data_IF_791130065174
#
_entry.id   IF_791130065174
#
_cell.length_a   1.000
_cell.length_b   1.000
_cell.length_c   1.000
_cell.angle_alpha   90.00
_cell.angle_beta   90.00
_cell.angle_gamma   90.00
#
_symmetry.space_group_name_H-M   'P 1'
#
loop_
_entity.id
_entity.type
_entity.pdbx_description
1 polymer ?
#
# COMPACT_ATOMS: atom_id res chain seq x y z
N UNK A 1 -12.67 39.30 -14.15
CA UNK A 1 -12.83 38.18 -14.15
C UNK A 1 -14.14 37.54 -14.15
N UNK A 2 -14.97 37.39 -14.92
CA UNK A 2 -16.60 36.77 -14.85
C UNK A 2 -16.36 35.53 -14.10
N UNK A 3 -17.50 35.64 -13.13
CA UNK A 3 -17.62 34.54 -11.88
C UNK A 3 -17.35 33.06 -12.08
N UNK A 4 -16.52 32.52 -11.31
CA UNK A 4 -16.46 30.79 -11.23
C UNK A 4 -17.84 30.04 -11.51
N UNK A 5 -18.26 29.42 -12.19
CA UNK A 5 -19.32 28.16 -12.23
C UNK A 5 -18.40 27.25 -11.24
N UNK A 6 -19.45 26.53 -10.48
CA UNK A 6 -18.82 25.25 -9.50
C UNK A 6 -17.69 24.67 -10.24
N UNK A 7 -16.62 24.30 -9.34
CA UNK A 7 -15.17 24.33 -10.11
C UNK A 7 -15.42 22.44 -10.04
N UNK A 8 -15.31 21.99 -11.52
CA UNK A 8 -15.22 20.34 -12.08
C UNK A 8 -13.64 20.20 -11.49
N UNK A 9 -12.42 20.78 -11.31
CA UNK A 9 -11.33 20.87 -10.69
C UNK A 9 -10.40 21.36 -12.11
N UNK A 10 -9.22 21.23 -11.28
CA UNK A 10 -8.22 22.02 -12.42
C UNK A 10 -6.77 21.38 -12.64
N UNK A 11 -5.96 20.69 -13.54
CA UNK A 11 -4.58 20.97 -13.26
C UNK A 11 -3.96 21.78 -13.73
N UNK A 12 -2.41 22.31 -13.59
CA UNK A 12 -1.46 23.17 -13.85
C UNK A 12 0.11 22.51 -14.16
N UNK A 13 0.36 22.75 -15.10
CA UNK A 13 1.75 22.44 -15.33
C UNK A 13 2.70 23.96 -15.55
N UNK A 14 3.64 23.78 -14.71
CA UNK A 14 4.45 24.93 -14.45
C UNK A 14 5.74 24.59 -15.00
N UNK A 15 6.43 25.71 -15.60
CA UNK A 15 8.23 25.53 -16.21
C UNK A 15 9.27 25.24 -14.47
N UNK A 16 9.76 24.76 -14.24
CA UNK A 16 10.83 24.33 -13.12
C UNK A 16 11.63 25.45 -13.20
N UNK A 17 11.98 26.34 -14.38
CA UNK A 17 13.20 27.41 -14.43
C UNK A 17 12.44 28.28 -14.31
N UNK A 18 11.49 28.73 -14.51
CA UNK A 18 10.49 30.05 -14.35
C UNK A 18 9.68 29.87 -13.73
N UNK A 19 8.62 29.17 -12.92
CA UNK A 19 7.29 29.04 -12.17
C UNK A 19 6.37 29.90 -12.88
N UNK A 20 6.42 29.77 -13.97
CA UNK A 20 5.43 30.36 -14.97
C UNK A 20 4.68 29.11 -15.43
N UNK A 21 2.86 29.22 -15.64
CA UNK A 21 2.21 28.32 -16.62
C UNK A 21 2.80 27.73 -17.50
N UNK A 22 2.50 26.42 -18.01
CA UNK A 22 3.12 25.60 -19.62
C UNK A 22 1.70 25.28 -20.10
N UNK A 23 0.95 25.25 -18.97
CA UNK A 23 -0.54 24.86 -19.85
C UNK A 23 -1.31 24.23 -18.86
N UNK A 24 -2.85 24.64 -18.61
CA UNK A 24 -3.83 24.04 -17.27
C UNK A 24 -4.43 23.17 -18.05
N UNK A 25 -5.23 22.41 -17.55
CA UNK A 25 -5.98 21.35 -18.17
C UNK A 25 -7.43 21.32 -17.14
N UNK A 26 -8.41 21.60 -17.33
CA UNK A 26 -10.00 21.85 -16.81
C UNK A 26 -10.74 20.73 -16.95
N UNK A 27 -11.45 20.33 -15.55
CA UNK A 27 -12.46 18.76 -15.76
C UNK A 27 -13.41 19.76 -16.80
N UNK A 28 -14.28 18.99 -17.81
CA UNK A 28 -15.50 18.67 -18.54
C UNK A 28 -16.52 18.84 -18.05
N UNK A 29 -16.54 17.90 -16.77
CA UNK A 29 -17.70 17.99 -15.95
C UNK A 29 -17.62 18.65 -14.61
N UNK A 30 -18.81 19.12 -13.96
CA UNK A 30 -18.93 19.87 -13.01
C UNK A 30 -18.68 18.57 -11.81
N UNK A 31 -18.26 19.88 -10.88
CA UNK A 31 -17.56 18.53 -9.14
C UNK A 31 -17.02 17.27 -10.03
N UNK A 32 -16.52 17.07 -10.91
CA UNK A 32 -15.33 16.25 -11.08
C UNK A 32 -13.94 15.56 -10.49
N UNK A 33 -13.58 16.80 -8.89
CA UNK A 33 -12.56 16.96 -8.28
C UNK A 33 -11.14 16.46 -9.26
N UNK A 34 -11.10 17.04 -10.76
CA UNK A 34 -9.60 17.01 -11.48
C UNK A 34 -8.95 17.79 -10.23
N UNK A 35 -7.46 17.34 -10.52
CA UNK A 35 -6.37 17.00 -9.96
C UNK A 35 -6.54 16.67 -8.28
N UNK A 36 -7.22 15.61 -8.21
CA UNK A 36 -7.43 14.95 -6.78
C UNK A 36 -6.30 13.98 -6.42
N UNK A 37 -5.22 13.67 -7.70
CA UNK A 37 -4.10 13.22 -7.73
C UNK A 37 -3.73 13.59 -9.07
N UNK A 38 -2.19 13.98 -8.48
CA UNK A 38 -1.75 14.26 -10.23
C UNK A 38 0.34 13.28 -9.77
N UNK A 39 0.99 12.85 -11.01
CA UNK A 39 1.80 12.37 -10.83
C UNK A 39 2.87 12.65 -12.30
N UNK A 40 4.18 12.28 -12.25
CA UNK A 40 4.84 12.72 -13.09
C UNK A 40 4.52 11.02 -14.03
N UNK A 41 4.66 11.25 -15.81
CA UNK A 41 4.61 9.82 -15.89
C UNK A 41 5.85 9.91 -16.94
N UNK A 42 6.78 8.93 -17.91
CA UNK A 42 7.76 9.51 -18.70
C UNK A 42 6.58 10.06 -20.00
N UNK A 43 7.78 9.87 -21.05
CA UNK A 43 6.76 10.19 -22.45
C UNK A 43 6.55 9.01 -22.95
N UNK A 44 5.51 8.82 -23.00
CA UNK A 44 4.27 7.43 -23.35
C UNK A 44 3.99 8.09 -24.56
N UNK A 45 3.58 9.27 -24.87
CA UNK A 45 3.73 9.62 -26.37
C UNK A 45 4.60 9.69 -26.85
N UNK A 46 6.01 9.60 -27.03
CA UNK A 46 7.10 9.90 -27.86
C UNK A 46 7.30 10.85 -28.71
N UNK A 47 7.05 11.73 -27.54
CA UNK A 47 7.41 13.45 -28.22
C UNK A 47 8.73 13.71 -27.65
N UNK A 48 9.17 13.63 -26.94
CA UNK A 48 10.44 13.70 -25.98
C UNK A 48 10.33 14.37 -24.56
N UNK A 49 8.89 14.94 -24.35
CA UNK A 49 8.78 15.02 -23.45
C UNK A 49 7.92 14.81 -22.49
N UNK A 50 8.57 14.24 -21.05
CA UNK A 50 7.73 13.54 -19.95
C UNK A 50 6.15 13.96 -19.91
N UNK A 51 5.33 13.06 -19.81
CA UNK A 51 3.88 12.94 -19.39
C UNK A 51 3.28 13.11 -18.23
N UNK A 52 1.69 13.50 -17.96
CA UNK A 52 1.35 13.45 -16.72
C UNK A 52 0.12 12.99 -16.53
N UNK A 53 0.13 11.82 -15.10
CA UNK A 53 -1.45 11.59 -15.10
C UNK A 53 -2.29 12.46 -13.94
N UNK A 54 -3.13 12.51 -13.99
CA UNK A 54 -4.28 13.25 -13.46
C UNK A 54 -5.15 12.51 -13.44
N UNK A 55 -5.84 12.63 -11.59
CA UNK A 55 -6.85 12.05 -10.87
C UNK A 55 -8.00 12.69 -11.15
N UNK A 56 -9.31 12.48 -11.14
CA UNK A 56 -10.66 13.04 -11.48
C UNK A 56 -11.72 12.14 -10.10
N UNK A 57 -11.48 11.89 -9.06
CA UNK A 57 -12.24 11.00 -8.43
C UNK A 57 -14.01 11.13 -9.02
N UNK A 58 -14.58 12.38 -8.86
CA UNK A 58 -15.72 12.33 -8.95
C UNK A 58 -16.64 12.10 -10.66
N UNK A 59 -15.78 11.72 -11.21
CA UNK A 59 -16.06 11.80 -12.96
C UNK A 59 -16.13 10.40 -13.76
N UNK A 60 -16.51 10.31 -14.57
CA UNK A 60 -16.86 9.22 -15.41
C UNK A 60 -18.46 8.53 -14.85
N UNK A 61 -18.57 7.45 -15.26
CA UNK A 61 -20.08 6.55 -14.92
C UNK A 61 -19.81 6.88 -13.32
N UNK A 62 -21.39 6.84 -12.85
CA UNK A 62 -21.80 6.91 -11.60
C UNK A 62 -20.48 7.81 -10.38
N UNK A 63 -19.71 8.57 -11.24
CA UNK A 63 -18.62 9.28 -10.52
C UNK A 63 -17.29 8.99 -9.42
N UNK A 64 -17.41 7.67 -10.20
CA UNK A 64 -16.14 6.28 -10.15
C UNK A 64 -15.10 6.78 -9.88
N UNK A 65 -14.83 7.86 -10.74
CA UNK A 65 -14.06 8.33 -11.38
C UNK A 65 -12.69 7.82 -12.31
N UNK A 66 -11.52 8.69 -12.52
CA UNK A 66 -10.99 8.38 -14.01
C UNK A 66 -9.43 8.65 -13.61
N UNK A 67 -8.72 8.26 -14.23
CA UNK A 67 -7.30 8.21 -14.72
C UNK A 67 -7.09 9.27 -15.86
N UNK A 68 -6.60 10.46 -15.93
CA UNK A 68 -5.93 10.82 -17.41
C UNK A 68 -4.64 11.24 -17.25
N UNK A 69 -4.09 10.60 -18.86
CA UNK A 69 -2.48 10.84 -19.10
C UNK A 69 -2.80 12.19 -19.89
N UNK A 70 -1.90 12.84 -19.89
CA UNK A 70 -2.12 14.62 -20.17
C UNK A 70 -0.69 14.47 -20.52
N UNK A 71 -0.26 14.83 -22.20
CA UNK A 71 0.59 15.12 -22.93
C UNK A 71 1.29 15.94 -22.18
N UNK A 72 2.63 15.79 -21.46
CA UNK A 72 3.94 17.11 -20.85
C UNK A 72 3.93 18.26 -22.09
N UNK A 73 3.78 18.13 -23.19
CA UNK A 73 4.43 19.33 -24.68
C UNK A 73 3.17 20.07 -24.47
N UNK A 74 1.80 19.62 -24.36
CA UNK A 74 0.83 20.52 -24.86
C UNK A 74 -0.30 20.51 -23.96
N UNK A 75 -0.39 19.63 -23.46
CA UNK A 75 -1.30 19.56 -22.15
C UNK A 75 -2.68 19.05 -22.65
N UNK A 76 -2.76 18.09 -23.94
CA UNK A 76 -3.55 17.32 -24.29
C UNK A 76 -3.78 16.00 -23.83
N UNK A 77 -5.30 15.53 -23.79
CA UNK A 77 -5.44 13.91 -23.37
C UNK A 77 -5.16 13.41 -24.08
N UNK A 78 -4.10 12.24 -23.53
CA UNK A 78 -3.62 10.82 -24.64
C UNK A 78 -4.73 10.04 -24.44
N UNK A 79 -6.01 9.36 -24.93
CA UNK A 79 -6.52 8.61 -25.41
C UNK A 79 -6.04 6.73 -25.56
N UNK A 80 -7.11 6.18 -24.66
CA UNK A 80 -7.96 6.28 -24.03
C UNK A 80 -8.05 6.42 -22.53
N UNK A 81 -8.74 7.66 -22.08
CA UNK A 81 -9.10 8.01 -20.92
C UNK A 81 -9.20 6.25 -20.37
N UNK A 82 -8.52 6.33 -18.39
CA UNK A 82 -8.52 5.37 -18.00
C UNK A 82 -9.90 5.28 -17.15
N UNK A 83 -10.88 4.25 -17.26
CA UNK A 83 -11.98 4.25 -16.46
C UNK A 83 -11.94 3.41 -15.45
N UNK A 84 -12.98 3.89 -14.19
CA UNK A 84 -12.53 3.08 -13.21
C UNK A 84 -13.81 1.80 -13.56
N UNK A 85 -13.87 0.65 -12.98
CA UNK A 85 -14.51 -0.68 -13.21
C UNK A 85 -15.82 -0.28 -12.48
N UNK A 86 -16.46 -1.92 -12.83
CA UNK A 86 -17.97 -1.75 -12.23
C UNK A 86 -18.33 -2.04 -10.74
N UNK A 87 -17.35 -2.14 -9.96
CA UNK A 87 -16.90 -1.91 -8.51
C UNK A 87 -16.67 -0.73 -8.08
N UNK A 88 -15.74 0.03 -9.01
CA UNK A 88 -15.16 1.08 -8.32
C UNK A 88 -15.85 2.43 -7.64
N UNK A 89 -15.32 3.15 -6.95
CA UNK A 89 -15.68 4.11 -6.18
C UNK A 89 -15.28 5.72 -5.92
N UNK A 90 -13.93 5.60 -6.16
CA UNK A 90 -13.05 6.11 -5.54
C UNK A 90 -11.46 6.76 -6.70
N UNK A 91 -11.79 5.99 -7.64
CA UNK A 91 -10.50 5.76 -8.46
C UNK A 91 -9.71 7.22 -8.30
N UNK A 92 -8.39 6.89 -8.49
CA UNK A 92 -7.48 8.16 -8.47
C UNK A 92 -7.74 9.32 -7.82
N UNK A 93 -8.19 8.99 -6.29
CA UNK A 93 -8.68 10.28 -5.38
C UNK A 93 -7.25 10.50 -5.18
N UNK A 94 -6.21 9.38 -4.59
CA UNK A 94 -5.28 9.89 -4.11
C UNK A 94 -3.99 9.65 -4.76
N UNK A 95 -4.34 8.30 -5.19
CA UNK A 95 -2.88 7.09 -5.24
C UNK A 95 -2.92 6.83 -7.13
N UNK A 96 -2.16 7.80 -7.72
CA UNK A 96 -1.21 7.56 -9.09
C UNK A 96 -0.03 7.95 -9.15
N UNK A 97 0.61 7.24 -10.03
CA UNK A 97 2.39 7.21 -10.40
C UNK A 97 2.33 6.18 -11.62
N UNK A 98 3.92 6.61 -11.51
CA UNK A 98 4.52 5.42 -12.88
C UNK A 98 5.49 4.43 -11.60
N UNK A 99 5.25 3.44 -12.29
CA UNK A 99 5.63 1.89 -12.14
C UNK A 99 7.35 2.14 -12.61
N UNK A 100 7.67 2.40 -13.76
CA UNK A 100 8.82 2.06 -14.87
C UNK A 100 8.33 0.79 -15.72
N UNK A 101 8.90 0.66 -16.65
CA UNK A 101 8.88 -0.51 -17.71
C UNK A 101 8.81 -1.68 -16.80
N UNK A 102 7.36 -2.59 -17.02
CA UNK A 102 7.02 -3.54 -16.01
C UNK A 102 6.69 -4.88 -17.74
N UNK A 103 5.94 -4.46 -18.80
CA UNK A 103 5.52 -5.57 -19.93
C UNK A 103 6.86 -5.43 -21.05
N UNK A 104 7.91 -4.83 -20.67
CA UNK A 104 8.85 -4.38 -21.52
C UNK A 104 8.83 -3.75 -22.93
N UNK A 105 8.09 -3.32 -22.91
CA UNK A 105 7.60 -2.76 -23.88
C UNK A 105 8.49 -1.25 -24.51
N UNK A 106 9.52 -0.90 -23.08
CA UNK A 106 10.21 0.50 -22.78
C UNK A 106 9.35 1.77 -22.39
N UNK A 107 8.17 1.76 -22.45
CA UNK A 107 7.81 2.66 -21.77
C UNK A 107 6.76 2.06 -20.20
N UNK A 108 6.65 3.34 -19.61
CA UNK A 108 6.90 2.88 -18.03
C UNK A 108 5.12 2.63 -17.77
N UNK A 109 4.64 2.08 -16.64
CA UNK A 109 3.40 1.81 -16.48
C UNK A 109 2.67 2.53 -15.10
N UNK A 110 1.34 2.35 -15.03
CA UNK A 110 0.85 3.54 -14.87
C UNK A 110 0.12 2.66 -13.55
N UNK A 111 0.37 3.21 -12.24
CA UNK A 111 -0.46 2.75 -11.13
C UNK A 111 -1.75 3.39 -11.10
N UNK A 112 -3.01 3.02 -10.17
CA UNK A 112 -3.88 3.76 -9.50
C UNK A 112 -4.70 2.85 -8.60
N UNK A 113 -4.78 3.17 -7.47
CA UNK A 113 -5.30 2.85 -6.45
C UNK A 113 -6.96 3.29 -6.53
N UNK A 114 -7.76 2.60 -5.87
CA UNK A 114 -9.36 2.64 -5.19
C UNK A 114 -9.45 2.46 -3.89
N UNK A 115 -8.99 2.81 -2.96
CA UNK A 115 -9.35 2.24 -1.97
C UNK A 115 -11.12 1.98 -1.02
N UNK A 116 -11.84 2.56 -1.79
CA UNK A 116 -13.29 2.27 -1.29
C UNK A 116 -13.94 1.68 -2.33
N UNK A 117 -13.05 0.69 -2.95
CA UNK A 117 -13.58 -0.51 -4.31
C UNK A 117 -14.63 -1.36 -3.22
N UNK A 118 -15.57 -2.00 -4.15
CA UNK A 118 -16.33 -2.53 -3.66
C UNK A 118 -16.37 -4.04 -3.80
N UNK A 119 -15.29 -4.58 -4.49
CA UNK A 119 -15.26 -6.16 -5.07
C UNK A 119 -15.51 -7.21 -4.92
N UNK A 120 -14.98 -7.04 -3.12
CA UNK A 120 -15.17 -8.40 -2.16
C UNK A 120 -16.01 -7.62 -0.91
N UNK A 121 -16.67 -6.53 -0.79
CA UNK A 121 -17.68 -5.86 0.26
C UNK A 121 -17.27 -4.32 0.26
N UNK A 122 -17.91 -3.50 0.86
CA UNK A 122 -17.31 -2.41 1.28
C UNK A 122 -15.76 -1.54 1.79
N UNK A 123 -15.56 -0.87 0.75
CA UNK A 123 -13.62 -0.81 1.36
C UNK A 123 -13.19 -1.66 1.05
N UNK A 124 -12.83 -2.76 0.39
CA UNK A 124 -12.26 -3.94 -0.02
C UNK A 124 -10.89 -2.91 -0.56
N UNK A 125 -10.88 -2.32 -1.43
CA UNK A 125 -10.04 -1.81 -2.28
C UNK A 125 -9.41 -2.95 -3.18
N UNK A 126 -8.97 -1.76 -3.99
CA UNK A 126 -8.35 -2.43 -5.62
C UNK A 126 -7.32 -1.31 -6.05
N UNK A 127 -6.14 -1.73 -5.95
CA UNK A 127 -4.84 -1.55 -6.59
C UNK A 127 -5.07 -2.00 -8.11
N UNK A 128 -4.62 -1.26 -9.38
CA UNK A 128 -4.34 -1.45 -10.49
C UNK A 128 -3.01 -1.01 -10.99
N UNK A 129 -2.71 -2.02 -12.19
CA UNK A 129 -1.76 -1.00 -12.84
C UNK A 129 -2.12 -1.16 -14.51
N UNK A 130 -1.70 -0.44 -15.28
CA UNK A 130 -2.15 -0.09 -16.91
C UNK A 130 -0.89 -0.13 -17.76
N UNK A 131 -0.90 -0.74 -18.87
CA UNK A 131 0.20 0.05 -19.33
C UNK A 131 0.03 1.11 -20.14
N UNK A 132 1.47 1.84 -19.79
CA UNK A 132 1.60 2.75 -20.55
C UNK A 132 1.11 3.42 -22.24
N UNK A 133 1.74 2.07 -22.69
CA UNK A 133 1.53 2.56 -24.45
C UNK A 133 0.26 2.40 -24.18
N UNK A 134 -0.93 1.59 -23.89
CA UNK A 134 -2.15 1.18 -24.39
C UNK A 134 -3.35 1.26 -23.26
N UNK A 135 -3.17 2.36 -21.58
CA UNK A 135 -4.16 1.91 -20.99
C UNK A 135 -4.52 0.52 -20.55
N UNK A 136 -4.21 -0.12 -20.84
CA UNK A 136 -4.95 -1.80 -21.08
C UNK A 136 -4.76 -2.18 -19.41
N UNK A 137 -5.28 -3.05 -18.76
CA UNK A 137 -5.22 -3.33 -17.39
C UNK A 137 -4.02 -4.44 -17.75
N UNK A 138 -2.94 -4.40 -16.82
CA UNK A 138 -1.19 -5.44 -16.71
C UNK A 138 -2.02 -6.18 -15.34
N UNK A 139 -2.46 -5.64 -14.06
CA UNK A 139 -2.93 -6.16 -12.99
C UNK A 139 -3.63 -5.57 -12.10
N UNK A 140 -4.16 -6.38 -11.61
CA UNK A 140 -5.54 -5.84 -10.87
C UNK A 140 -5.37 -6.67 -9.39
N UNK A 141 -4.92 -5.85 -8.32
CA UNK A 141 -5.00 -6.18 -6.98
C UNK A 141 -6.08 -5.84 -6.01
N UNK A 142 -7.02 -7.13 -5.52
CA UNK A 142 -7.78 -6.55 -4.71
C UNK A 142 -7.28 -6.97 -3.32
N UNK A 143 -8.01 -6.27 -2.19
CA UNK A 143 -7.56 -6.04 -0.96
C UNK A 143 -8.09 -7.63 -0.37
N UNK A 144 -8.17 -8.35 0.61
CA UNK A 144 -8.61 -9.55 0.73
C UNK A 144 -9.96 -9.84 1.86
N UNK A 145 -10.32 -8.51 2.07
CA UNK A 145 -11.70 -8.67 2.77
C UNK A 145 -12.11 -7.25 3.41
N UNK A 146 -13.92 -7.23 3.21
CA UNK A 146 -14.43 -5.87 2.97
C UNK A 146 -13.20 -5.21 4.32
N UNK A 147 -13.03 -3.86 4.28
CA UNK A 147 -12.72 -2.95 5.56
C UNK A 147 -11.08 -2.91 4.68
N UNK A 148 -10.22 -3.47 4.14
CA UNK A 148 -9.04 -3.63 3.79
C UNK A 148 -8.51 -2.26 3.60
N UNK A 149 -8.99 -1.82 2.27
CA UNK A 149 -8.95 -0.54 2.19
C UNK A 149 -7.47 -0.65 1.24
N UNK A 150 -7.34 -1.66 0.25
CA UNK A 150 -6.11 -1.56 -0.61
C UNK A 150 -6.37 -0.62 -1.56
N UNK A 151 -5.51 -0.20 -1.69
CA UNK A 151 -5.08 1.08 -2.77
C UNK A 151 -4.17 2.44 -2.69
N UNK A 152 -3.56 2.32 -1.27
CA UNK A 152 -2.36 3.16 -1.14
C UNK A 152 -0.81 2.46 -1.75
N UNK A 153 0.11 2.51 -2.49
CA UNK A 153 1.16 2.07 -3.08
C UNK A 153 1.94 2.78 -4.21
N UNK A 154 3.25 2.04 -4.63
CA UNK A 154 4.51 3.14 -5.12
C UNK A 154 4.80 1.98 -6.17
N UNK A 155 5.99 2.32 -7.26
CA UNK A 155 7.43 1.46 -7.42
C UNK A 155 8.06 1.07 -6.53
N UNK A 156 8.16 -0.21 -5.92
CA UNK A 156 9.05 -0.98 -5.16
C UNK A 156 10.52 -0.78 -5.20
N UNK A 157 11.18 -0.76 -6.43
CA UNK A 157 12.33 -1.14 -6.75
C UNK A 157 12.33 -2.80 -7.20
N UNK A 158 13.85 -3.24 -7.85
CA UNK A 158 13.57 -4.74 -7.81
C UNK A 158 14.15 -5.33 -7.01
N UNK A 159 13.19 -5.88 -6.23
CA UNK A 159 12.89 -6.22 -4.96
C UNK A 159 13.56 -8.15 -4.91
N UNK A 160 12.77 -8.72 -5.88
CA UNK A 160 13.69 -10.39 -6.36
C UNK A 160 14.63 -10.51 -7.33
N UNK A 161 15.20 -9.59 -7.67
CA UNK A 161 16.21 -9.20 -8.85
C UNK A 161 15.94 -9.74 -9.70
N UNK A 162 15.01 -9.70 -10.71
CA UNK A 162 14.38 -10.34 -11.64
C UNK A 162 15.11 -9.41 -12.97
N UNK A 163 15.18 -7.80 -12.73
CA UNK A 163 15.44 -6.69 -13.46
C UNK A 163 14.46 -5.95 -13.98
N UNK A 164 13.14 -6.52 -13.65
CA UNK A 164 11.92 -5.82 -13.61
C UNK A 164 11.61 -5.00 -12.24
N UNK A 165 10.93 -3.62 -12.25
CA UNK A 165 10.65 -3.04 -11.09
C UNK A 165 9.81 -3.70 -10.45
N UNK A 166 9.44 -4.18 -8.85
CA UNK A 166 8.57 -4.56 -8.08
C UNK A 166 7.23 -3.64 -8.24
N UNK A 167 5.90 -3.91 -6.87
CA UNK A 167 5.05 -3.08 -7.11
C UNK A 167 4.70 -3.32 -5.18
N UNK A 168 4.54 -1.91 -4.53
CA UNK A 168 4.07 -2.12 -3.53
C UNK A 168 2.82 -1.19 -2.92
N UNK A 169 1.96 -1.98 -2.96
CA UNK A 169 0.15 -2.02 -2.27
C UNK A 169 -0.35 -2.19 -0.81
N UNK A 170 -0.51 -1.32 -0.62
CA UNK A 170 -0.92 -1.23 1.08
C UNK A 170 -2.63 -1.62 1.36
N UNK A 171 -3.07 -2.32 2.62
CA UNK A 171 -4.76 -2.23 2.76
C UNK A 171 -4.15 -1.77 4.20
N UNK A 172 -4.27 -0.12 4.23
CA UNK A 172 -3.96 0.43 5.13
C UNK A 172 -4.96 -0.10 6.96
N UNK A 173 -5.83 -0.43 6.47
CA UNK A 173 -7.36 -0.99 7.73
C UNK A 173 -7.17 -2.12 7.58
N UNK A 174 -6.23 -2.91 6.93
CA UNK A 174 -6.16 -4.46 7.45
C UNK A 174 -5.98 -4.81 8.68
N UNK A 175 -7.10 -5.79 9.12
CA UNK A 175 -6.88 -6.56 10.23
C UNK A 175 -6.12 -7.44 10.55
N UNK A 176 -5.43 -8.42 9.29
CA UNK A 176 -4.77 -9.61 9.09
C UNK A 176 -3.60 -9.58 10.29
N UNK A 177 -2.70 -9.01 10.49
CA UNK A 177 -1.89 -9.11 12.01
C UNK A 177 -2.48 -8.49 12.95
N UNK A 178 -3.30 -7.48 13.17
CA UNK A 178 -4.11 -7.40 14.68
C UNK A 178 -5.39 -6.22 13.92
N UNK A 179 -6.56 -5.96 14.74
CA UNK A 179 -7.66 -5.17 14.53
C UNK A 179 -7.15 -3.74 13.56
N UNK A 180 -7.56 -3.17 12.38
CA UNK A 180 -6.85 -2.20 11.64
C UNK A 180 -5.60 -1.64 12.07
N UNK A 181 -4.68 -2.72 12.21
CA UNK A 181 -3.16 -2.52 12.30
C UNK A 181 -2.91 -2.14 10.73
N UNK A 182 -3.21 -2.47 9.65
CA UNK A 182 -2.62 -2.29 8.08
C UNK A 182 -2.11 -3.37 7.61
N UNK A 183 -1.32 -3.34 6.65
CA UNK A 183 -0.77 -4.03 5.77
C UNK A 183 0.07 -3.56 4.55
N UNK A 184 1.14 -3.79 4.03
CA UNK A 184 1.68 -3.39 3.38
C UNK A 184 2.23 -4.97 2.05
N UNK A 185 1.64 -5.02 0.90
CA UNK A 185 2.23 -6.32 0.21
C UNK A 185 3.02 -5.70 -0.75
N UNK A 186 4.19 -6.48 -1.25
CA UNK A 186 5.07 -6.72 -2.58
C UNK A 186 4.28 -7.67 -3.26
N UNK A 187 4.33 -7.06 -4.57
CA UNK A 187 3.90 -7.71 -6.04
C UNK A 187 4.97 -7.85 -6.88
N UNK A 188 5.75 -9.07 -7.74
CA UNK A 188 7.06 -8.81 -8.80
C UNK A 188 6.31 -7.90 -9.77
N UNK A 189 6.95 -7.22 -10.14
CA UNK A 189 6.01 -6.15 -11.47
C UNK A 189 6.62 -7.19 -12.85
N UNK A 190 7.16 -8.45 -12.89
CA UNK A 190 7.01 -9.43 -13.86
C UNK A 190 6.08 -10.21 -14.37
N UNK A 191 5.26 -10.14 -13.12
CA UNK A 191 4.27 -11.20 -13.58
C UNK A 191 3.16 -11.15 -12.38
N UNK A 192 3.25 -10.47 -11.18
CA UNK A 192 2.54 -10.25 -10.53
C UNK A 192 1.64 -10.43 -8.89
N UNK A 193 2.87 -11.57 -9.42
CA UNK A 193 3.26 -12.26 -8.15
C UNK A 193 3.09 -11.34 -6.78
N UNK A 194 2.44 -12.12 -5.55
CA UNK A 194 2.36 -11.33 -4.56
C UNK A 194 4.44 -12.06 -3.47
N UNK A 195 5.11 -10.88 -3.63
CA UNK A 195 6.68 -11.59 -2.98
C UNK A 195 6.43 -11.81 -1.63
N UNK A 196 5.59 -10.87 -1.36
CA UNK A 196 5.91 -10.53 0.61
C UNK A 196 4.60 -9.67 0.80
N UNK A 197 4.76 -10.21 2.22
CA UNK A 197 3.51 -9.50 3.22
C UNK A 197 4.08 -9.02 4.26
N UNK A 198 3.44 -7.71 4.71
CA UNK A 198 4.42 -6.97 5.85
C UNK A 198 2.67 -6.52 6.70
N UNK A 199 2.45 -7.19 7.88
CA UNK A 199 1.68 -6.74 8.39
C UNK A 199 2.32 -5.82 9.94
N UNK A 200 1.08 -5.22 10.34
CA UNK A 200 1.50 -4.30 11.92
C UNK A 200 0.73 -5.49 12.71
N UNK A 201 1.27 -5.71 14.35
CA UNK A 201 0.99 -6.06 15.26
C UNK A 201 -0.07 -5.26 16.34
N UNK A 202 -0.02 -4.26 15.88
CA UNK A 202 -0.18 -3.22 17.06
C UNK A 202 -1.92 -2.51 15.97
N UNK A 203 -2.58 -2.90 17.18
CA UNK A 203 -4.33 -2.20 16.92
C UNK A 203 -4.56 -1.07 16.58
N UNK A 204 -4.69 -0.43 15.14
CA UNK A 204 -5.20 0.63 14.72
C UNK A 204 -4.25 1.66 14.35
N UNK A 205 -2.70 0.93 14.29
CA UNK A 205 -1.28 1.42 13.59
C UNK A 205 -1.78 2.15 12.13
N UNK A 206 -2.76 1.47 11.69
CA UNK A 206 -2.96 2.17 9.78
C UNK A 206 -1.80 1.82 9.11
N UNK A 207 -0.76 0.92 9.86
CA UNK A 207 0.14 0.67 8.38
C UNK A 207 -0.20 0.47 7.10
N UNK A 208 1.07 0.75 6.24
CA UNK A 208 0.96 1.34 4.70
C UNK A 208 -0.07 2.28 3.95
N UNK A 209 -0.26 3.38 5.22
CA UNK A 209 -1.18 4.28 5.06
C UNK A 209 -0.32 5.04 3.57
N UNK A 210 1.28 5.18 3.69
CA UNK A 210 1.89 5.02 2.12
C UNK A 210 2.96 4.15 2.12
N UNK A 211 3.52 4.10 1.41
CA UNK A 211 4.92 3.49 0.90
C UNK A 211 5.37 4.26 -0.41
N UNK A 212 6.98 4.06 -0.06
CA UNK A 212 7.93 5.05 -1.16
C UNK A 212 8.97 3.81 -0.85
N UNK A 213 9.99 3.57 -2.00
CA UNK A 213 11.31 2.80 -2.07
C UNK A 213 12.33 4.07 -1.92
N UNK A 214 13.44 3.49 -1.15
CA UNK A 214 14.43 4.25 -0.62
C UNK A 214 15.74 3.95 -1.35
N UNK A 215 15.56 2.98 -2.63
CA UNK A 215 17.04 2.24 -2.94
C UNK A 215 17.66 1.04 -2.07
N UNK A 216 18.66 0.71 -2.02
CA UNK A 216 19.47 0.06 -1.12
C UNK A 216 20.34 0.70 -0.38
N UNK A 217 19.37 1.68 0.92
CA UNK A 217 20.26 1.93 1.82
C UNK A 217 21.11 1.19 2.85
N UNK A 218 20.74 -0.41 2.71
CA UNK A 218 21.71 -0.82 3.55
C UNK A 218 23.02 -1.55 3.04
N UNK A 219 23.01 -1.68 2.01
CA UNK A 219 24.24 -2.18 0.96
C UNK A 219 24.21 -3.56 0.59
N UNK A 220 22.84 -4.54 0.35
CA UNK A 220 22.63 -5.49 0.85
C UNK A 220 22.61 -6.33 -0.80
N UNK A 221 22.60 -4.45 -1.83
CA UNK A 221 22.12 -5.08 -3.49
C UNK A 221 20.70 -5.01 -3.71
N UNK A 222 19.76 -4.97 -2.77
CA UNK A 222 18.09 -4.86 -2.79
C UNK A 222 17.61 -3.61 -2.48
N UNK A 223 16.85 -3.08 -3.57
CA UNK A 223 15.73 -1.57 -2.74
C UNK A 223 15.04 -1.90 -1.39
N UNK A 224 15.58 -0.87 -0.99
CA UNK A 224 14.96 -1.04 0.83
C UNK A 224 13.14 -0.19 0.59
N UNK A 225 12.59 -0.33 1.63
CA UNK A 225 11.49 0.37 1.40
C UNK A 225 11.20 1.44 2.36
N UNK A 226 10.28 2.55 2.71
CA UNK A 226 9.42 2.91 3.51
C UNK A 226 8.07 2.98 3.85
N UNK A 227 7.83 2.13 5.10
CA UNK A 227 6.09 2.37 5.26
C UNK A 227 5.93 2.98 6.51
N UNK A 228 4.64 3.78 6.34
CA UNK A 228 3.99 5.11 7.51
C UNK A 228 2.85 3.64 7.81
N UNK A 229 2.96 4.00 9.53
CA UNK A 229 1.98 3.74 10.38
C UNK A 229 1.56 5.01 10.85
N UNK A 230 0.51 5.80 10.21
CA UNK A 230 0.13 6.78 10.00
C UNK A 230 -0.68 7.09 11.64
N UNK A 231 -1.11 6.32 12.12
CA UNK A 231 -2.33 6.47 13.70
C UNK A 231 -1.55 6.26 14.43
N UNK A 232 -0.36 6.10 14.48
CA UNK A 232 0.64 5.78 15.78
C UNK A 232 2.47 6.34 15.16
N UNK A 233 1.85 7.47 14.56
CA UNK A 233 3.40 8.11 14.34
C UNK A 233 4.49 7.77 13.83
N UNK A 234 4.70 6.96 13.38
CA UNK A 234 5.74 5.88 12.70
C UNK A 234 6.13 5.55 11.61
N UNK A 235 7.37 5.87 10.83
CA UNK A 235 7.57 4.87 9.77
C UNK A 235 8.80 4.19 10.02
N UNK A 236 8.21 2.97 9.33
CA UNK A 236 9.39 1.47 8.87
C UNK A 236 10.44 1.97 7.96
N UNK A 237 11.44 1.66 8.05
CA UNK A 237 12.45 1.52 7.43
C UNK A 237 12.33 -0.54 6.90
N UNK A 238 11.82 -0.82 5.94
CA UNK A 238 11.90 -2.22 5.85
C UNK A 238 12.71 -2.33 4.65
N UNK A 239 13.52 -4.28 4.78
CA UNK A 239 14.58 -3.84 3.86
C UNK A 239 13.96 -4.82 2.52
N UNK A 240 14.77 -4.61 1.45
CA UNK A 240 13.78 -5.18 0.68
C UNK A 240 14.21 -7.02 0.13
N UNK A 241 15.25 -6.74 0.82
CA UNK A 241 15.93 -8.93 0.91
C UNK A 241 15.44 -9.42 1.82
N UNK A 242 14.83 -10.68 1.38
CA UNK A 242 14.26 -11.51 2.83
C UNK A 242 15.54 -12.21 3.23
N UNK A 243 15.22 -12.34 4.63
CA UNK A 243 16.33 -12.76 4.79
C UNK A 243 16.26 -14.12 4.80
N UNK A 244 17.40 -14.94 4.26
CA UNK A 244 17.06 -16.21 4.08
C UNK A 244 17.12 -16.79 5.16
N UNK A 245 16.13 -17.78 4.98
CA UNK A 245 15.29 -18.98 6.41
C UNK A 245 16.57 -19.43 7.00
N UNK A 246 17.43 -19.05 7.64
CA UNK A 246 18.14 -19.52 7.98
C UNK A 246 18.83 -18.74 9.30
N UNK A 247 18.70 -17.35 9.31
CA UNK A 247 19.61 -16.39 10.14
C UNK A 247 17.88 -16.41 11.36
N UNK A 248 18.19 -17.04 12.43
CA UNK A 248 17.02 -16.78 13.30
C UNK A 248 17.58 -15.49 14.18
N UNK A 249 17.50 -14.65 14.02
CA UNK A 249 17.82 -13.24 14.23
C UNK A 249 16.17 -12.25 14.97
N UNK A 250 16.08 -13.13 16.37
CA UNK A 250 14.73 -12.13 17.04
C UNK A 250 15.08 -10.98 17.29
N UNK A 251 14.66 -9.97 16.59
CA UNK A 251 14.81 -8.62 16.21
C UNK A 251 13.80 -8.21 17.87
N UNK A 252 13.90 -8.25 19.14
CA UNK A 252 13.14 -7.96 20.07
C UNK A 252 13.78 -6.63 19.88
N UNK A 253 12.87 -5.83 19.18
CA UNK A 253 13.64 -4.06 19.75
C UNK A 253 13.45 -3.36 20.99
N UNK A 254 14.46 -3.97 22.15
CA UNK A 254 14.99 -2.67 22.91
C UNK A 254 15.83 -1.90 22.23
N UNK A 255 15.84 -0.38 22.73
CA UNK A 255 16.50 0.55 22.04
C UNK A 255 17.76 0.65 23.15
N UNK A 256 19.13 0.10 23.13
CA UNK A 256 19.78 0.03 24.42
C UNK A 256 21.70 0.41 23.89
N UNK A 257 22.26 0.95 23.74
CA UNK A 257 23.59 1.56 23.38
C UNK A 257 24.48 0.50 22.84
N UNK A 258 25.16 0.75 21.97
CA UNK A 258 26.23 0.78 21.17
C UNK A 258 27.57 1.06 22.12
N UNK A 259 28.07 0.06 22.67
CA UNK A 259 29.62 -0.08 23.33
C UNK A 259 30.08 -0.93 21.99
N UNK A 260 30.83 -0.34 21.16
CA UNK A 260 32.08 -0.92 20.33
C UNK A 260 32.79 -1.78 20.89
N UNK A 261 33.51 -2.60 21.05
CA UNK A 261 34.56 -3.26 20.82
C UNK A 261 34.95 -3.91 19.52
N UNK A 262 36.21 -3.73 18.93
CA UNK A 262 36.41 -4.13 17.96
C UNK A 262 37.86 -5.05 18.33
N UNK A 263 38.29 -6.47 18.26
CA UNK A 263 39.53 -6.60 18.25
C UNK A 263 39.28 -8.48 17.52
N UNK A 264 39.13 -8.65 16.56
CA UNK A 264 39.71 -10.05 15.73
C UNK A 264 41.48 -10.42 16.47
N UNK A 265 41.64 -11.87 16.87
CA UNK A 265 42.62 -12.61 16.63
C UNK A 265 42.43 -13.91 17.43
N UNK A 266 43.22 -14.86 16.90
CA UNK A 266 43.53 -15.80 17.56
C UNK A 266 42.90 -17.46 17.81
N UNK A 267 44.07 -18.31 17.20
CA UNK A 267 43.38 -19.87 17.50
C UNK A 267 43.92 -19.71 18.96
N UNK A 268 43.80 -20.91 19.22
CA UNK A 268 44.72 -22.41 20.27
C UNK A 268 43.57 -23.08 20.98
N UNK A 269 44.50 -24.44 20.72
CA UNK A 269 44.09 -25.45 21.06
C UNK A 269 43.67 -26.10 22.37
N UNK A 270 42.75 -26.82 22.55
CA UNK A 270 42.69 -27.98 24.01
C UNK A 270 42.64 -27.27 25.33
N UNK A 271 41.62 -28.06 25.63
CA UNK A 271 41.90 -29.20 26.66
C UNK A 271 40.58 -29.97 27.36
N UNK A 272 40.63 -31.23 27.37
CA UNK A 272 39.43 -32.08 28.12
C UNK A 272 39.25 -32.04 29.88
N UNK A 273 37.57 -32.05 29.23
CA UNK A 273 37.62 -32.69 31.07
C UNK A 273 35.97 -34.05 30.69
N UNK A 274 36.32 -34.66 30.99
CA UNK A 274 34.86 -35.60 31.45
C UNK A 274 34.67 -36.14 32.86
N UNK A 275 33.04 -36.24 32.80
CA UNK A 275 32.54 -37.29 34.11
C UNK A 275 31.34 -36.51 34.01
N UNK A 276 30.25 -37.44 33.92
CA UNK A 276 29.97 -38.68 33.44
C UNK A 276 28.84 -38.52 33.76
N UNK A 277 27.85 -40.10 33.46
CA UNK A 277 26.73 -40.89 33.45
C UNK A 277 25.25 -40.47 34.07
N UNK A 278 24.18 -41.14 34.07
CA UNK A 278 23.20 -41.35 34.51
C UNK A 278 22.03 -41.35 33.77
N UNK A 279 21.55 -42.52 33.64
CA UNK A 279 19.83 -42.77 33.15
C UNK A 279 19.04 -43.64 34.04
N UNK A 280 17.93 -43.30 34.22
CA UNK A 280 17.11 -43.56 34.79
C UNK A 280 15.47 -43.70 34.47
N UNK A 281 14.45 -43.90 33.71
CA UNK A 281 13.49 -44.64 33.52
C UNK A 281 12.31 -44.99 35.26
N UNK A 282 11.13 -44.56 34.63
CA UNK A 282 10.51 -44.96 36.02
C UNK A 282 8.91 -44.42 35.35
N UNK A 283 8.05 -45.35 35.42
CA UNK A 283 6.99 -44.71 34.81
C UNK A 283 5.48 -44.46 36.72
N UNK A 284 4.19 -43.87 36.27
CA UNK A 284 3.82 -44.57 37.12
C UNK A 284 2.63 -43.33 37.96
N UNK A 285 0.89 -43.92 37.97
CA UNK A 285 0.06 -43.46 38.59
C UNK A 285 -1.29 -42.00 38.49
N UNK A 286 -2.15 -41.59 37.83
CA UNK A 286 -3.57 -42.19 38.12
C UNK A 286 -3.68 -41.64 39.06
N UNK A 287 -5.29 -40.91 38.91
CA UNK A 287 -6.61 -40.50 39.34
C UNK A 287 -7.03 -40.16 38.91
N UNK A 288 -8.45 -40.70 38.27
CA UNK A 288 -9.86 -40.58 38.38
C UNK A 288 -10.40 -38.84 37.50
N UNK A 289 -11.28 -38.90 36.93
CA UNK A 289 -12.47 -39.42 36.46
C UNK A 289 -13.71 -38.38 36.31
N UNK A 290 -14.45 -37.41 35.84
CA UNK A 290 -16.00 -37.33 35.45
C UNK A 290 -16.78 -36.95 34.42
N UNK A 291 -16.88 -37.85 33.70
CA UNK A 291 -17.80 -38.15 32.59
C UNK A 291 -18.78 -37.86 32.46
N UNK A 292 -19.52 -37.55 31.49
CA UNK A 292 -21.11 -37.68 31.03
C UNK A 292 -21.15 -36.21 30.61
N UNK A 293 -21.81 -36.31 29.27
CA UNK A 293 -22.30 -36.97 28.23
C UNK A 293 -23.48 -36.49 27.36
N UNK A 294 -23.19 -35.88 25.64
CA UNK A 294 -24.59 -36.14 25.45
C UNK A 294 -25.17 -34.80 24.82
N UNK A 295 -25.79 -34.19 23.65
CA UNK A 295 -25.94 -35.03 22.59
C UNK A 295 -26.16 -34.17 21.38
N UNK A 296 -26.11 -34.66 19.97
CA UNK A 296 -26.46 -33.87 18.80
C UNK A 296 -27.60 -33.61 18.92
N UNK A 297 -28.10 -32.66 17.23
CA UNK A 297 -29.08 -32.54 16.39
C UNK A 297 -29.31 -31.39 15.96
N UNK A 298 -29.60 -31.51 14.14
CA UNK A 298 -29.49 -30.81 13.64
C UNK A 298 -30.84 -30.15 13.24
N UNK A 299 -31.09 -28.96 12.65
CA UNK A 299 -32.08 -28.70 11.99
C UNK A 299 -31.91 -28.04 10.61
N UNK A 300 -32.53 -28.60 9.42
CA UNK A 300 -32.71 -28.24 8.19
C UNK A 300 -34.31 -27.57 8.25
N UNK A 301 -33.57 -26.85 6.53
CA UNK A 301 -34.57 -26.02 5.99
C UNK A 301 -36.13 -25.81 6.38
N UNK A 302 -37.02 -24.86 6.08
CA UNK A 302 -38.23 -24.87 5.69
C UNK A 302 -38.53 -23.27 5.15
N UNK A 303 -39.55 -23.37 4.06
CA UNK A 303 -39.64 -22.07 3.42
C UNK A 303 -41.10 -21.22 3.67
N UNK A 304 -41.31 -19.97 3.52
CA UNK A 304 -42.67 -19.65 3.07
C UNK A 304 -43.14 -18.22 3.81
N UNK A 305 -43.29 -16.89 3.07
CA UNK A 305 -44.19 -16.12 2.93
C UNK A 305 -44.99 -15.35 3.66
N UNK A 306 -44.85 -14.00 2.94
CA UNK A 306 -46.56 -13.23 3.18
C UNK A 306 -46.63 -12.25 4.45
N UNK A 307 -46.97 -11.21 4.68
CA UNK A 307 -47.52 -9.85 4.45
C UNK A 307 -48.09 -9.51 5.80
N UNK A 308 -48.28 -7.98 5.40
CA UNK A 308 -48.85 -6.75 6.44
C UNK A 308 -48.77 -6.38 8.16
N UNK A 309 -48.58 -4.93 7.89
CA UNK A 309 -48.86 -4.42 8.49
C UNK A 309 -48.05 -3.70 9.78
N UNK A 310 -47.81 -2.61 10.37
CA UNK A 310 -48.00 -1.76 11.27
C UNK A 310 -47.19 -1.71 12.27
N UNK A 311 -47.01 -0.45 13.08
CA UNK A 311 -46.42 0.40 13.81
C UNK A 311 -45.26 -0.21 15.40
N UNK A 312 -44.08 0.61 15.24
CA UNK A 312 -43.19 1.02 16.50
C UNK A 312 -43.27 0.48 17.99
N UNK A 313 -42.19 0.48 18.00
CA UNK A 313 -41.12 0.68 19.44
C UNK A 313 -40.79 -0.44 20.17
N UNK A 314 -39.65 -0.64 20.02
CA UNK A 314 -39.08 -1.73 20.79
C UNK A 314 -37.29 -1.36 20.86
N UNK A 315 -36.27 -0.14 21.53
CA UNK A 315 -34.94 -0.05 21.25
C UNK A 315 -34.60 -1.14 21.58
N UNK A 316 -33.51 -1.34 20.19
CA UNK A 316 -32.76 -2.07 20.27
C UNK A 316 -31.29 -1.56 20.02
N UNK A 317 -29.83 -1.13 20.32
CA UNK A 317 -29.19 -0.69 20.32
C UNK A 317 -27.86 -1.60 18.85
N UNK A 318 -28.47 -1.14 17.97
CA UNK A 318 -27.39 -1.77 16.89
C UNK A 318 -26.00 -1.33 16.92
N UNK A 319 -24.87 -1.94 17.18
CA UNK A 319 -23.52 -1.34 16.93
C UNK A 319 -23.39 -1.21 15.53
N UNK A 320 -23.76 0.27 15.80
CA UNK A 320 -23.14 1.31 14.60
C UNK A 320 -21.60 1.34 14.36
N UNK A 321 -20.68 0.89 13.36
CA UNK A 321 -19.91 1.05 13.40
C UNK A 321 -19.69 2.25 12.64
N UNK A 322 -20.01 3.45 12.94
CA UNK A 322 -20.12 4.71 12.46
C UNK A 322 -18.52 5.00 12.50
N UNK A 323 -17.16 4.83 11.99
CA UNK A 323 -16.13 4.65 12.40
C UNK A 323 -15.95 6.11 11.98
N UNK A 324 -15.42 6.82 12.79
CA UNK A 324 -15.22 8.34 12.33
C UNK A 324 -14.15 8.80 11.15
N UNK A 325 -14.81 8.92 9.92
CA UNK A 325 -13.63 9.65 8.97
C UNK A 325 -14.03 10.91 8.77
N UNK A 326 -14.35 11.59 9.67
CA UNK A 326 -14.19 12.90 10.09
C UNK A 326 -13.07 13.26 10.99
N UNK A 327 -12.31 12.84 11.64
CA UNK A 327 -11.50 12.97 12.25
C UNK A 327 -10.01 12.72 11.38
N UNK A 328 -9.93 11.90 10.74
CA UNK A 328 -8.83 11.70 9.80
C UNK A 328 -8.07 13.17 9.09
N UNK A 329 -8.81 14.40 9.07
CA UNK A 329 -8.39 15.41 8.43
C UNK A 329 -6.96 16.19 8.85
N UNK A 330 -6.72 16.22 9.97
CA UNK A 330 -5.64 16.70 11.13
C UNK A 330 -3.85 16.13 10.16
N UNK A 331 -3.91 14.55 9.85
CA UNK A 331 -3.05 13.77 9.69
C UNK A 331 -1.86 14.07 8.23
N UNK A 332 -2.70 14.77 7.40
CA UNK A 332 -2.24 15.00 6.11
C UNK A 332 -1.06 15.86 6.30
N UNK A 333 -0.25 16.42 7.35
CA UNK A 333 0.87 17.26 7.64
C UNK A 333 2.14 16.27 7.52
N UNK A 334 2.08 15.35 7.73
CA UNK A 334 3.10 13.74 7.61
C UNK A 334 3.18 13.73 6.03
N UNK A 335 2.51 13.64 5.31
CA UNK A 335 2.85 13.49 4.05
C UNK A 335 3.62 14.33 3.41
N UNK A 336 3.79 15.58 3.71
CA UNK A 336 5.31 16.84 3.47
C UNK A 336 6.03 16.45 4.28
N UNK A 337 6.83 15.87 5.27
CA UNK A 337 7.47 15.82 6.12
C UNK A 337 8.00 14.59 5.77
N UNK A 338 7.74 13.37 5.19
CA UNK A 338 8.56 12.80 4.58
C UNK A 338 9.68 13.02 3.42
N UNK A 339 9.23 13.71 2.33
CA UNK A 339 9.47 14.70 1.43
C UNK A 339 10.85 15.50 1.56
N UNK A 340 10.71 16.04 2.82
CA UNK A 340 11.53 17.00 3.65
C UNK A 340 12.98 15.87 4.12
N UNK A 341 12.51 14.72 4.80
CA UNK A 341 13.71 14.18 4.95
C UNK A 341 14.10 13.87 3.95
N UNK A 342 13.99 13.27 2.76
CA UNK A 342 15.24 13.13 1.58
C UNK A 342 15.45 14.07 0.62
N UNK A 343 15.17 15.17 1.01
CA UNK A 343 15.74 16.52 0.61
C UNK A 343 17.32 17.24 1.78
N UNK A 344 16.86 16.62 2.94
CA UNK A 344 18.14 16.69 3.95
C UNK A 344 19.69 15.91 3.86
N UNK A 345 19.22 15.06 2.56
CA UNK A 345 20.52 13.68 2.58
C UNK A 345 20.73 13.82 1.41
N UNK A 346 21.97 14.80 1.58
CA UNK A 346 22.90 14.58 0.81
C UNK A 346 24.19 13.87 1.33
N UNK A 347 24.89 12.72 0.73
CA UNK A 347 25.96 12.23 1.30
C UNK A 347 27.22 13.18 1.06
N UNK A 348 27.71 13.11 1.66
CA UNK A 348 29.10 14.03 2.22
C UNK A 348 30.32 13.13 1.03
N UNK A 349 30.36 13.27 -0.24
CA UNK A 349 31.31 12.76 -1.25
C UNK A 349 32.93 13.11 -0.54
N UNK A 350 33.50 12.25 0.25
CA UNK A 350 34.72 12.05 -0.04
C UNK A 350 35.87 12.23 -0.40
N UNK A 351 36.33 13.51 -0.32
CA UNK A 351 37.29 14.41 -1.39
C UNK A 351 38.39 13.25 -0.71
N UNK A 352 39.07 12.48 -1.48
CA UNK A 352 40.27 11.47 -1.75
C UNK A 352 41.40 13.04 -1.71
N UNK A 353 42.54 13.03 -0.74
CA UNK A 353 43.39 14.24 -1.34
C UNK A 353 44.54 13.07 -0.93
#
# INVERSE_FOLDING_TARGET
FPSAGAAGGRAYLFSGATGDPLWTFDAAQDDAKLGSAVASLGDVTGDGVPDALVGARDDGSDARGRVYVISGADGLVVDPIIEADETGTDLAWFFVGELGDLDGDGLPEIYAGDFENTALGPSTGRAYVYSGATHEPLFVFTGEQAGDGLGPGRRGGDIDQDGVPDIVACSYSSSLGAMNAGQASIFSGADGARLRTITSTRVGETLGFDAVTLGDVNGDGVDDLVVSGASLDVAYIISGATQTPGETGTTTGEPGATTGDDTSAGSETDATTTTGTGASTGAGGSTTAGDTSGTTAETTAGTSASDSGGEDDGGGQGCACEVAASRLWGECALVWSVLLLLLAWRPRARRSR
#
